data_IF_071178683609
#
_entry.id   IF_071178683609
#
_cell.length_a   1.000
_cell.length_b   1.000
_cell.length_c   1.000
_cell.angle_alpha   90.00
_cell.angle_beta   90.00
_cell.angle_gamma   90.00
#
_symmetry.space_group_name_H-M   'P 1'
#
loop_
_entity.id
_entity.type
_entity.pdbx_description
1 polymer ?
#
# COMPACT_ATOMS: atom_id res chain seq x y z
N UNK A 1 19.71 -24.03 -26.14
CA UNK A 1 18.99 -22.70 -25.60
C UNK A 1 17.83 -22.98 -24.47
N UNK A 2 17.83 -22.74 -23.69
CA UNK A 2 17.10 -22.95 -22.23
C UNK A 2 16.59 -21.59 -22.18
N UNK A 3 14.78 -21.63 -22.61
CA UNK A 3 14.20 -20.61 -22.35
C UNK A 3 14.05 -20.31 -20.54
N UNK A 4 13.96 -18.88 -20.59
CA UNK A 4 13.70 -18.40 -19.40
C UNK A 4 12.39 -18.94 -19.39
N UNK A 5 11.52 -19.42 -17.97
CA UNK A 5 10.30 -19.78 -17.64
C UNK A 5 10.36 -18.76 -16.94
N UNK A 6 9.37 -17.23 -17.23
CA UNK A 6 8.83 -16.09 -16.29
C UNK A 6 8.16 -17.00 -15.52
N UNK A 7 8.20 -17.19 -13.97
CA UNK A 7 7.56 -17.39 -13.13
C UNK A 7 5.61 -17.16 -13.71
N UNK A 8 4.86 -17.59 -13.45
CA UNK A 8 3.80 -17.31 -13.23
C UNK A 8 3.09 -16.32 -12.10
N UNK A 9 2.21 -14.95 -12.76
CA UNK A 9 1.80 -14.00 -11.78
C UNK A 9 1.86 -15.09 -10.03
N UNK A 10 2.50 -14.48 -9.37
CA UNK A 10 1.67 -15.27 -7.72
C UNK A 10 3.01 -16.44 -7.85
N UNK A 11 4.60 -16.44 -7.82
CA UNK A 11 5.58 -17.38 -7.82
C UNK A 11 6.29 -16.21 -7.09
N UNK A 12 6.61 -16.41 -6.27
CA UNK A 12 7.46 -15.51 -5.01
C UNK A 12 8.37 -16.63 -3.83
N UNK A 13 8.73 -15.79 -3.22
CA UNK A 13 9.62 -16.52 -1.96
C UNK A 13 9.38 -15.39 -0.96
N UNK A 14 8.70 -16.16 0.26
CA UNK A 14 8.58 -15.55 1.30
C UNK A 14 9.57 -15.73 2.79
N UNK A 15 9.95 -15.09 3.12
CA UNK A 15 10.75 -15.27 4.11
C UNK A 15 9.64 -14.74 5.48
N UNK A 16 9.41 -15.01 6.94
CA UNK A 16 8.65 -14.93 7.68
C UNK A 16 9.52 -14.97 8.67
N UNK A 17 9.20 -14.25 10.05
CA UNK A 17 10.04 -13.84 11.42
C UNK A 17 8.72 -13.36 11.80
N UNK A 18 9.12 -12.66 13.71
CA UNK A 18 8.69 -12.23 14.68
C UNK A 18 9.53 -11.14 14.95
N UNK A 19 8.96 -9.92 15.25
CA UNK A 19 9.57 -9.09 15.94
C UNK A 19 8.81 -8.21 16.88
N UNK A 20 8.64 -7.21 17.81
CA UNK A 20 8.45 -6.89 18.45
C UNK A 20 6.95 -6.99 18.52
N UNK A 21 6.53 -8.25 18.85
CA UNK A 21 5.23 -8.44 18.90
C UNK A 21 4.39 -8.53 16.98
N UNK A 22 4.87 -8.78 16.82
CA UNK A 22 4.41 -8.91 15.34
C UNK A 22 4.82 -9.88 14.27
N UNK A 23 3.74 -10.66 13.68
CA UNK A 23 4.55 -11.73 12.67
C UNK A 23 5.15 -10.96 11.26
N UNK A 24 5.67 -10.64 10.69
CA UNK A 24 6.14 -10.54 9.29
C UNK A 24 6.31 -11.26 8.53
N UNK A 25 5.91 -10.86 7.42
CA UNK A 25 6.50 -11.38 5.84
C UNK A 25 7.34 -10.77 4.95
N UNK A 26 8.49 -11.19 4.22
CA UNK A 26 9.23 -10.14 3.27
C UNK A 26 8.75 -11.04 1.87
N UNK A 27 8.34 -10.23 0.75
CA UNK A 27 8.16 -11.01 0.12
C UNK A 27 8.72 -10.40 -1.09
N UNK A 28 9.03 -11.36 -2.05
CA UNK A 28 10.13 -11.39 -3.22
C UNK A 28 9.61 -12.39 -4.42
N UNK A 29 9.50 -11.40 -5.79
CA UNK A 29 9.13 -12.01 -6.93
C UNK A 29 7.77 -11.16 -7.25
N UNK A 30 6.63 -12.51 -7.59
CA UNK A 30 5.50 -11.88 -7.87
C UNK A 30 4.86 -12.51 -7.04
N UNK A 31 4.90 -12.77 -5.92
CA UNK A 31 3.92 -12.82 -4.50
C UNK A 31 2.76 -11.93 -4.23
N UNK A 32 1.83 -12.93 -4.10
CA UNK A 32 0.66 -11.87 -3.94
C UNK A 32 -0.24 -11.76 -2.40
N UNK A 33 0.41 -11.90 -0.76
CA UNK A 33 0.08 -11.67 -0.09
C UNK A 33 -0.32 -10.56 0.40
N UNK A 34 0.54 -8.96 -0.26
CA UNK A 34 0.01 -8.01 -0.36
C UNK A 34 -1.39 -7.51 -1.00
N UNK A 35 -2.14 -8.39 -1.81
CA UNK A 35 -3.20 -8.25 -2.26
C UNK A 35 -4.02 -9.00 -1.45
N UNK A 36 -4.13 -9.79 -0.53
CA UNK A 36 -5.14 -10.19 0.62
C UNK A 36 -4.64 -9.59 1.78
N UNK A 37 -4.72 -7.82 1.99
CA UNK A 37 -4.26 -7.63 3.49
C UNK A 37 -5.53 -7.18 4.44
N UNK A 38 -6.68 -7.18 3.33
CA UNK A 38 -8.10 -6.92 3.93
C UNK A 38 -8.66 -8.75 4.52
N UNK A 39 -7.94 -9.73 3.99
CA UNK A 39 -8.48 -11.14 4.52
C UNK A 39 -7.60 -11.63 5.52
N UNK A 40 -6.43 -10.80 5.61
CA UNK A 40 -5.70 -11.42 6.77
C UNK A 40 -5.83 -10.37 8.03
N UNK A 41 -6.33 -9.14 7.61
CA UNK A 41 -6.85 -8.10 8.93
C UNK A 41 -8.32 -8.71 9.59
N UNK A 42 -9.30 -9.50 8.90
CA UNK A 42 -10.55 -10.30 9.22
C UNK A 42 -10.36 -11.34 10.26
N UNK A 43 -8.95 -11.49 10.54
CA UNK A 43 -9.06 -13.19 11.71
C UNK A 43 -8.84 -12.14 13.10
N UNK A 44 -9.01 -10.66 13.31
CA UNK A 44 -9.05 -9.69 14.41
C UNK A 44 -7.47 -9.79 14.82
N UNK A 45 -6.78 -9.77 13.50
CA UNK A 45 -5.19 -9.02 13.90
C UNK A 45 -5.34 -7.21 13.04
N UNK A 46 -4.52 -6.89 13.14
CA UNK A 46 -4.37 -5.62 13.18
C UNK A 46 -3.27 -6.03 11.65
N UNK A 47 -2.85 -5.60 10.41
CA UNK A 47 -1.86 -5.79 9.40
C UNK A 47 -1.75 -4.80 8.55
N UNK A 48 -0.05 -5.00 8.69
CA UNK A 48 0.25 -3.51 8.03
C UNK A 48 0.97 -3.96 6.65
N UNK A 49 1.01 -3.16 5.75
CA UNK A 49 1.95 -3.33 4.73
C UNK A 49 2.68 -1.93 4.05
N UNK A 50 4.27 -2.75 3.98
CA UNK A 50 4.90 -1.44 2.90
C UNK A 50 5.11 -1.91 2.11
N UNK A 51 5.11 -1.12 0.95
CA UNK A 51 5.49 -1.43 -0.59
C UNK A 51 6.26 0.37 -0.87
N UNK A 52 7.97 -0.78 -0.94
CA UNK A 52 8.98 0.40 -1.20
C UNK A 52 9.11 1.02 -2.61
N UNK A 53 8.33 0.47 -3.80
CA UNK A 53 7.84 1.28 -5.05
C UNK A 53 9.11 1.60 -5.41
N UNK A 54 10.55 1.05 -5.57
CA UNK A 54 11.35 1.36 -5.63
C UNK A 54 11.57 1.65 -7.22
N UNK A 55 10.87 1.72 -8.54
CA UNK A 55 10.82 1.89 -9.59
C UNK A 55 9.91 2.92 -9.91
N UNK A 56 8.96 3.24 -9.47
CA UNK A 56 7.75 4.02 -9.26
C UNK A 56 7.59 4.69 -8.34
N UNK A 57 8.11 5.00 -7.46
CA UNK A 57 7.91 6.21 -6.16
C UNK A 57 6.24 7.25 -6.35
N UNK A 58 5.90 6.80 -5.14
CA UNK A 58 6.44 6.94 -3.52
C UNK A 58 6.09 5.61 -2.94
N UNK A 59 6.83 5.41 -1.98
CA UNK A 59 6.92 3.65 -1.41
C UNK A 59 5.13 4.08 -1.34
N UNK A 60 4.67 2.97 -0.59
CA UNK A 60 3.29 2.91 -0.60
C UNK A 60 2.94 2.42 1.34
N UNK A 61 1.93 2.71 2.02
CA UNK A 61 2.03 2.11 3.29
C UNK A 61 0.04 1.95 2.78
N UNK A 62 0.08 0.80 3.76
CA UNK A 62 -1.35 0.20 3.59
C UNK A 62 -1.63 -0.26 5.19
N UNK A 63 -2.78 -0.09 5.42
CA UNK A 63 -2.73 -0.17 7.39
C UNK A 63 -4.17 -0.63 7.27
N UNK A 64 -4.23 -1.85 7.36
CA UNK A 64 -6.16 -2.80 7.58
C UNK A 64 -6.53 -3.22 8.76
N UNK A 65 -7.71 -3.09 9.46
CA UNK A 65 -8.40 -3.33 10.77
C UNK A 65 -9.48 -4.18 10.41
N UNK A 66 -9.89 -5.49 11.02
CA UNK A 66 -11.76 -5.59 11.03
C UNK A 66 -11.63 -6.09 9.81
N UNK A 67 -11.10 -6.45 8.55
CA UNK A 67 -10.94 -7.07 7.50
C UNK A 67 -11.45 -5.53 6.20
N UNK A 68 -10.99 -4.42 6.84
CA UNK A 68 -11.03 -3.59 6.39
C UNK A 68 -9.86 -2.62 6.14
N UNK A 69 -9.59 -2.22 4.88
CA UNK A 69 -8.58 -0.77 4.53
C UNK A 69 -9.15 0.28 5.38
N UNK A 70 -8.09 0.36 6.67
CA UNK A 70 -8.56 1.52 7.82
C UNK A 70 -7.79 3.07 7.22
N UNK A 71 -6.54 2.53 6.81
CA UNK A 71 -6.11 4.26 6.33
C UNK A 71 -4.59 3.43 5.36
N UNK A 72 -4.14 4.23 4.49
CA UNK A 72 -3.13 4.24 3.38
C UNK A 72 -3.12 5.52 2.68
N UNK A 73 -1.71 6.05 2.37
CA UNK A 73 -0.98 6.99 1.37
C UNK A 73 0.47 6.52 0.57
N UNK A 74 0.99 7.64 -0.12
CA UNK A 74 1.95 7.13 -0.53
C UNK A 74 2.83 8.06 0.61
N UNK A 75 4.22 7.57 0.78
CA UNK A 75 5.49 8.54 1.21
C UNK A 75 5.98 9.15 0.30
N UNK A 76 6.00 10.68 1.20
CA UNK A 76 6.18 12.01 0.01
C UNK A 76 4.30 13.01 -0.22
N UNK A 77 3.17 11.66 0.37
CA UNK A 77 1.75 12.03 -0.47
C UNK A 77 0.61 12.03 0.55
N UNK A 78 1.18 11.86 2.13
CA UNK A 78 0.66 11.60 3.34
C UNK A 78 -0.32 12.80 2.89
N UNK A 79 -0.61 13.47 2.34
CA UNK A 79 -1.50 14.56 2.18
C UNK A 79 -3.49 13.95 1.46
N UNK A 80 -2.67 12.99 0.61
CA UNK A 80 -3.44 11.94 -0.42
C UNK A 80 -3.74 10.69 0.53
N UNK A 81 -4.16 10.81 2.00
CA UNK A 81 -4.40 9.73 2.24
C UNK A 81 -6.02 9.08 1.97
N UNK A 82 -6.02 8.10 1.98
CA UNK A 82 -7.62 7.55 2.12
C UNK A 82 -7.71 6.04 2.62
N UNK A 83 -9.27 5.05 2.48
CA UNK A 83 -9.46 4.36 3.65
C UNK A 83 -10.82 4.57 3.99
N UNK A 84 -10.97 3.24 5.05
CA UNK A 84 -12.11 3.64 6.19
C UNK A 84 -12.19 5.10 7.72
N UNK A 85 -10.84 4.92 7.57
CA UNK A 85 -10.27 5.85 8.72
C UNK A 85 -9.31 6.53 7.74
N UNK A 86 -9.29 7.56 6.99
CA UNK A 86 -8.24 8.11 6.14
C UNK A 86 -7.68 9.06 7.43
N UNK A 87 -8.07 10.41 8.23
CA UNK A 87 -7.40 10.58 9.25
C UNK A 87 -6.82 10.17 10.12
N UNK A 88 -6.58 8.85 10.68
CA UNK A 88 -6.73 8.42 11.62
C UNK A 88 -5.22 8.65 12.21
N UNK A 89 -4.00 8.35 11.17
CA UNK A 89 -2.75 9.22 11.33
C UNK A 89 -2.49 10.72 11.39
N UNK A 90 -3.47 11.31 10.99
CA UNK A 90 -3.31 12.88 10.89
C UNK A 90 -2.42 13.88 11.97
N UNK A 91 -3.18 13.38 13.22
CA UNK A 91 -2.59 13.98 14.52
C UNK A 91 -0.76 13.53 14.52
N UNK A 92 -0.06 12.59 14.08
CA UNK A 92 1.15 12.05 14.39
C UNK A 92 1.71 12.43 13.30
N UNK A 93 1.25 12.92 11.89
CA UNK A 93 1.82 13.48 10.96
C UNK A 93 1.73 14.82 10.89
N UNK A 94 0.94 15.55 11.67
CA UNK A 94 1.52 16.97 11.80
C UNK A 94 2.49 17.47 13.11
N UNK A 95 2.13 16.52 14.16
CA UNK A 95 3.12 16.21 15.62
C UNK A 95 4.31 16.11 14.52
N UNK A 96 4.96 15.49 13.74
CA UNK A 96 6.12 15.20 12.54
C UNK A 96 6.31 15.83 12.13
N UNK A 97 5.62 17.36 12.27
CA UNK A 97 5.99 18.36 11.25
C UNK A 97 5.78 17.83 9.71
N UNK A 98 5.19 16.43 9.31
CA UNK A 98 4.91 15.80 7.96
C UNK A 98 3.96 16.55 7.25
N UNK A 99 2.85 16.65 8.02
CA UNK A 99 1.77 18.02 7.31
C UNK A 99 1.96 19.01 8.35
N UNK A 100 1.60 20.46 7.10
CA UNK A 100 0.39 21.29 8.64
C UNK A 100 -0.76 21.23 9.34
N UNK A 101 -1.00 22.16 9.99
CA UNK A 101 -2.24 21.67 10.93
C UNK A 101 -3.68 21.54 10.23
N UNK A 102 -3.68 21.92 8.73
CA UNK A 102 -4.65 21.89 7.92
C UNK A 102 -4.84 20.81 7.52
N UNK A 103 -3.84 20.07 7.22
CA UNK A 103 -3.43 18.72 6.71
C UNK A 103 -2.88 18.87 5.09
N UNK A 104 -2.33 19.96 4.93
CA UNK A 104 -1.57 20.77 3.57
C UNK A 104 -0.11 19.91 3.48
N UNK A 105 0.71 19.59 2.75
CA UNK A 105 2.01 19.23 2.35
C UNK A 105 2.86 20.16 2.91
N UNK A 106 3.55 19.89 4.80
CA UNK A 106 4.40 20.97 4.72
C UNK A 106 6.17 20.88 4.17
N UNK A 107 6.67 19.84 2.55
CA UNK A 107 7.42 20.05 2.57
C UNK A 107 7.16 20.56 1.14
N UNK A 108 8.55 21.24 0.54
CA UNK A 108 9.17 21.66 -0.71
C UNK A 108 9.12 20.45 -1.53
N UNK A 109 9.03 20.15 -2.69
CA UNK A 109 9.04 19.07 -3.90
C UNK A 109 10.63 18.73 -3.96
N UNK A 110 11.02 19.47 -3.42
CA UNK A 110 13.23 18.70 -4.01
C UNK A 110 13.17 17.97 -3.58
N UNK A 111 13.81 17.12 -4.28
CA UNK A 111 14.20 15.79 -4.36
C UNK A 111 15.14 15.63 -3.00
N UNK A 112 16.09 16.44 -2.70
CA UNK A 112 17.36 16.93 -1.46
C UNK A 112 16.19 16.09 -0.06
N UNK A 113 15.44 16.80 0.11
CA UNK A 113 14.66 16.26 1.22
C UNK A 113 14.07 14.91 1.42
N UNK A 114 13.50 14.17 0.28
CA UNK A 114 12.81 12.99 0.40
C UNK A 114 13.16 11.82 1.07
N UNK A 115 14.59 11.71 1.91
CA UNK A 115 15.03 10.80 2.65
C UNK A 115 14.47 11.28 4.06
N UNK A 116 15.07 12.52 4.46
CA UNK A 116 14.70 13.07 5.72
C UNK A 116 13.37 12.15 5.50
N UNK A 117 12.30 12.94 5.29
CA UNK A 117 11.13 12.92 5.43
C UNK A 117 10.90 11.23 5.46
N UNK A 118 10.60 10.75 4.03
CA UNK A 118 10.76 9.09 4.10
C UNK A 118 10.90 8.56 5.43
N UNK A 119 12.49 8.60 6.37
CA UNK A 119 11.84 8.70 7.22
C UNK A 119 11.60 8.77 8.86
N UNK A 120 10.73 10.26 8.58
CA UNK A 120 9.76 10.74 9.61
C UNK A 120 8.28 9.98 9.11
N UNK A 121 8.28 10.02 7.91
CA UNK A 121 6.70 9.35 7.99
C UNK A 121 7.20 7.90 8.46
N UNK A 122 8.05 6.93 8.08
CA UNK A 122 8.69 5.78 8.68
C UNK A 122 8.46 5.64 9.78
N UNK A 123 8.87 6.79 10.50
CA UNK A 123 9.38 6.72 11.93
C UNK A 123 7.99 7.16 12.56
N UNK A 124 6.36 7.28 12.27
CA UNK A 124 5.54 8.00 12.60
C UNK A 124 4.90 6.23 12.43
N UNK A 125 5.21 5.35 11.57
CA UNK A 125 4.23 4.17 11.13
C UNK A 125 4.62 3.21 12.12
N UNK A 126 5.95 3.28 12.46
CA UNK A 126 7.32 2.21 13.84
C UNK A 126 6.03 2.78 15.00
N UNK A 127 6.50 4.00 15.46
CA UNK A 127 5.34 4.89 16.68
C UNK A 127 3.96 4.19 16.95
N UNK A 128 3.45 4.42 15.71
CA UNK A 128 2.06 4.12 16.46
C UNK A 128 1.45 2.56 16.07
N UNK A 129 2.06 1.78 15.68
CA UNK A 129 1.84 0.79 15.23
C UNK A 129 3.11 -0.50 16.02
N UNK A 130 3.55 0.15 16.79
CA UNK A 130 5.38 -0.63 17.42
C UNK A 130 5.58 -1.62 16.74
N UNK A 131 5.92 -1.16 15.40
CA UNK A 131 6.92 -1.87 14.57
C UNK A 131 7.90 -1.51 14.66
N UNK A 132 8.86 -2.88 14.65
CA UNK A 132 10.44 -2.80 14.40
C UNK A 132 10.73 -4.08 13.56
N UNK A 133 11.59 -3.98 12.60
CA UNK A 133 12.35 -4.82 11.51
C UNK A 133 14.01 -4.60 11.67
N UNK A 134 14.50 -4.64 12.78
CA UNK A 134 16.09 -4.23 12.94
C UNK A 134 17.06 -5.16 11.71
N UNK A 135 17.80 -4.87 10.82
CA UNK A 135 18.29 -4.85 10.17
C UNK A 135 19.17 -6.76 10.05
N UNK A 136 19.21 -6.91 11.27
CA UNK A 136 19.81 -7.79 11.76
C UNK A 136 19.09 -9.45 11.26
N UNK A 137 17.59 -8.86 11.72
CA UNK A 137 16.84 -9.71 11.34
C UNK A 137 16.46 -10.10 9.96
N UNK A 138 16.23 -8.80 9.39
CA UNK A 138 16.31 -9.41 7.70
C UNK A 138 17.27 -9.42 7.18
N UNK A 139 18.06 -8.87 7.49
CA UNK A 139 19.89 -9.85 6.93
C UNK A 139 21.18 -10.58 7.19
N UNK A 140 20.55 -10.58 8.36
CA UNK A 140 21.99 -11.74 9.28
C UNK A 140 21.11 -13.57 9.54
N UNK A 141 19.57 -12.64 10.15
CA UNK A 141 19.23 -14.20 10.24
C UNK A 141 18.48 -15.15 9.57
N UNK A 142 18.29 -15.93 9.81
CA UNK A 142 18.18 -17.70 8.98
C UNK A 142 16.50 -17.36 9.19
N UNK A 143 15.96 -17.00 8.17
CA UNK A 143 14.43 -16.70 7.93
C UNK A 143 13.52 -17.70 7.36
N UNK A 144 12.76 -18.65 8.20
CA UNK A 144 11.84 -19.53 7.42
C UNK A 144 11.70 -19.04 5.97
N UNK A 145 12.23 -19.77 4.67
CA UNK A 145 11.84 -19.32 3.48
C UNK A 145 10.44 -20.33 2.62
N UNK A 146 9.76 -20.04 2.66
CA UNK A 146 9.00 -20.46 1.79
C UNK A 146 8.76 -20.17 -0.17
N UNK A 147 8.97 -21.16 -1.14
CA UNK A 147 8.24 -20.53 -2.18
C UNK A 147 6.75 -20.92 -2.42
N UNK A 148 6.43 -20.03 -2.61
CA UNK A 148 4.81 -19.80 -2.74
C UNK A 148 4.66 -19.90 -5.04
N UNK A 149 3.80 -20.75 -5.21
CA UNK A 149 3.48 -21.09 -6.09
C UNK A 149 2.14 -20.96 -6.62
N UNK A 150 1.48 -20.44 -7.39
CA UNK A 150 -0.13 -20.54 -7.86
C UNK A 150 -0.13 -19.19 -8.99
N UNK A 151 -1.06 -18.84 -9.52
CA UNK A 151 -1.57 -18.32 -10.08
C UNK A 151 -2.57 -17.17 -9.06
N UNK A 152 -2.20 -15.79 -9.19
CA UNK A 152 -2.54 -15.69 -8.08
C UNK A 152 -4.32 -14.89 -8.59
N UNK A 153 -5.32 -14.70 -7.29
CA UNK A 153 -6.64 -14.27 -7.84
C UNK A 153 -6.57 -13.44 -8.73
N UNK A 154 -7.41 -14.26 -10.24
CA UNK A 154 -7.54 -13.40 -11.14
C UNK A 154 -8.67 -12.14 -10.75
N UNK A 155 -8.46 -11.45 -10.96
CA UNK A 155 -9.58 -10.20 -11.30
C UNK A 155 -10.57 -10.92 -12.16
N UNK A 156 -11.55 -11.73 -11.20
CA UNK A 156 -12.83 -12.49 -11.96
C UNK A 156 -13.57 -11.34 -12.91
N UNK A 157 -13.70 -9.96 -12.36
CA UNK A 157 -14.01 -8.88 -12.62
C UNK A 157 -13.17 -8.36 -14.21
N UNK A 158 -14.47 -8.06 -15.33
CA UNK A 158 -13.74 -7.33 -15.92
C UNK A 158 -13.08 -5.84 -15.77
N UNK A 159 -11.90 -5.58 -16.54
CA UNK A 159 -11.45 -4.17 -15.86
C UNK A 159 -12.14 -3.23 -15.93
N UNK A 160 -12.64 -2.04 -15.07
CA UNK A 160 -13.66 -1.05 -15.32
C UNK A 160 -13.00 -0.23 -16.34
N UNK A 161 -14.07 0.13 -16.68
CA UNK A 161 -14.05 1.16 -18.31
C UNK A 161 -12.99 2.15 -17.91
N UNK A 162 -12.13 2.70 -18.39
CA UNK A 162 -11.48 3.64 -18.15
C UNK A 162 -12.30 5.05 -17.74
N UNK A 163 -13.52 5.36 -18.13
CA UNK A 163 -14.47 6.21 -18.68
C UNK A 163 -15.47 5.99 -17.30
N UNK A 164 -15.89 5.19 -16.89
CA UNK A 164 -16.07 4.71 -15.56
C UNK A 164 -15.58 5.42 -13.96
N UNK A 165 -14.42 5.05 -14.42
CA UNK A 165 -13.43 5.38 -13.25
C UNK A 165 -13.36 6.90 -12.71
N UNK A 166 -13.44 7.66 -14.57
CA UNK A 166 -12.77 9.05 -14.92
C UNK A 166 -14.42 9.48 -14.03
N UNK A 167 -15.56 9.33 -14.77
CA UNK A 167 -16.92 9.99 -14.52
C UNK A 167 -17.14 9.55 -12.59
N UNK A 168 -16.58 8.82 -12.02
CA UNK A 168 -16.68 8.75 -10.42
C UNK A 168 -15.33 9.48 -9.78
N UNK A 169 -14.88 9.77 -10.51
CA UNK A 169 -13.42 10.83 -9.63
C UNK A 169 -13.89 11.88 -10.20
N UNK A 170 -14.38 12.39 -11.27
CA UNK A 170 -15.29 13.42 -11.50
C UNK A 170 -16.43 13.99 -10.86
N UNK A 171 -16.94 12.74 -10.06
CA UNK A 171 -17.89 12.89 -8.83
C UNK A 171 -17.36 13.51 -7.33
N UNK A 172 -16.07 13.20 -7.58
CA UNK A 172 -15.27 13.03 -5.70
C UNK A 172 -14.53 14.54 -5.91
N UNK A 173 -14.35 15.10 -7.63
CA UNK A 173 -13.74 16.54 -7.32
C UNK A 173 -12.56 16.06 -7.43
N UNK A 174 -12.04 14.42 -8.16
CA UNK A 174 -10.61 14.35 -8.19
C UNK A 174 -10.49 14.71 -9.84
N UNK A 175 -9.20 15.65 -10.33
CA UNK A 175 -9.35 15.96 -11.82
C UNK A 175 -7.73 15.14 -12.13
N UNK A 176 -7.24 14.62 -12.96
CA UNK A 176 -5.91 14.66 -13.80
C UNK A 176 -6.01 14.81 -15.40
N UNK A 177 -4.52 14.94 -15.73
CA UNK A 177 -3.98 15.10 -16.78
C UNK A 177 -4.46 13.90 -17.76
N UNK A 178 -5.43 13.54 -18.50
CA UNK A 178 -5.65 12.52 -19.31
C UNK A 178 -5.16 12.02 -20.78
N UNK A 179 -3.81 13.15 -20.86
CA UNK A 179 -3.37 12.70 -22.12
C UNK A 179 -2.68 11.48 -22.60
N UNK A 180 -2.48 10.81 -20.89
CA UNK A 180 -1.78 9.58 -21.60
C UNK A 180 -3.15 8.19 -21.66
N UNK A 181 -3.84 8.55 -21.25
CA UNK A 181 -4.94 7.82 -21.15
C UNK A 181 -5.25 6.42 -20.44
N UNK A 182 -4.56 7.29 -19.33
CA UNK A 182 -4.15 6.06 -18.24
C UNK A 182 -4.42 6.63 -16.87
N UNK A 183 -5.07 6.00 -15.76
CA UNK A 183 -5.87 6.05 -14.43
C UNK A 183 -4.74 6.20 -13.37
N UNK A 184 -4.34 7.29 -12.99
CA UNK A 184 -3.47 7.32 -11.74
C UNK A 184 -3.30 6.12 -10.58
N UNK A 185 -2.61 5.83 -10.34
CA UNK A 185 -2.67 4.11 -9.38
C UNK A 185 -3.50 4.54 -8.17
N UNK A 186 -3.18 5.73 -7.30
CA UNK A 186 -4.56 6.42 -6.22
C UNK A 186 -5.71 6.19 -6.38
N UNK A 187 -5.95 6.66 -7.84
CA UNK A 187 -7.89 6.36 -8.28
C UNK A 187 -7.93 5.42 -8.94
N UNK A 188 -7.06 4.49 -9.61
CA UNK A 188 -7.48 3.27 -10.08
C UNK A 188 -7.73 2.34 -8.72
N UNK A 189 -6.93 2.43 -7.61
CA UNK A 189 -6.75 2.05 -6.18
C UNK A 189 -8.14 2.46 -5.14
N UNK A 190 -8.45 3.53 -5.32
CA UNK A 190 -9.98 3.90 -4.65
C UNK A 190 -10.92 3.81 -4.94
N UNK A 191 -11.15 3.45 -6.44
CA UNK A 191 -11.61 2.65 -7.17
C UNK A 191 -12.08 1.80 -6.60
N UNK A 192 -11.21 0.84 -6.72
CA UNK A 192 -11.15 -0.78 -6.52
C UNK A 192 -11.65 -0.89 -4.97
N UNK A 193 -11.50 -0.38 -4.40
CA UNK A 193 -11.51 -0.03 -3.06
C UNK A 193 -13.47 0.13 -2.89
N UNK A 194 -13.84 0.99 -2.95
CA UNK A 194 -15.27 1.24 -3.48
C UNK A 194 -16.25 0.44 -4.16
N UNK A 195 -15.76 0.07 -5.41
CA UNK A 195 -16.19 -1.29 -6.09
C UNK A 195 -16.20 -2.29 -5.28
N UNK A 196 -15.79 -2.63 -4.30
CA UNK A 196 -15.71 -3.88 -3.71
C UNK A 196 -16.39 -4.15 -2.60
N UNK A 197 -17.14 -3.03 -2.08
CA UNK A 197 -17.84 -2.57 -0.97
C UNK A 197 -19.46 -2.58 -1.64
N UNK A 198 -20.11 -2.04 -3.16
CA UNK A 198 -20.79 -2.19 -3.50
C UNK A 198 -21.13 -3.00 -4.50
N UNK A 199 -21.90 -4.25 -4.14
CA UNK A 199 -21.59 -4.80 -5.87
C UNK A 199 -23.03 -4.64 -6.47
N UNK A 200 -24.02 -3.66 -6.04
CA UNK A 200 -25.05 -3.53 -6.58
C UNK A 200 -25.29 -2.44 -7.72
N UNK A 201 -24.43 -1.25 -8.44
CA UNK A 201 -24.47 -0.27 -9.32
C UNK A 201 -23.69 -1.36 -10.41
N UNK A 202 -24.00 -2.48 -11.06
CA UNK A 202 -23.03 -2.65 -12.08
C UNK A 202 -23.79 -3.49 -12.75
N UNK A 203 -25.13 -3.52 -13.20
CA UNK A 203 -25.84 -4.57 -14.03
C UNK A 203 -26.62 -3.09 -15.37
#
# INVERSE_FOLDING_TARGET
>A
MRGRSYGVRGDGVVRVGEDAGWAFAVEYGDSTGADRLEEIASGRVDAVHYLPMSARPPARFHYAKNGVLTCSFGIGEEHRRWGAEPDLLLPELIAEEILHPDGSQNFPASRVHYMAYHERSLGVLERRFGLSLPRAVLGEARLPAYSVRGTPAMRTGPEPDHQQIKAWAAALGLTWNDAGGRVPSHVREAWNHIARQDPKETA
#
